data_IF_901654601127
#
_entry.id   IF_901654601127
#
_cell.length_a   1.000
_cell.length_b   1.000
_cell.length_c   1.000
_cell.angle_alpha   90.00
_cell.angle_beta   90.00
_cell.angle_gamma   90.00
#
_symmetry.space_group_name_H-M   'P 1'
#
loop_
_entity.id
_entity.type
_entity.pdbx_description
1 polymer ?
#
# COMPACT_ATOMS: atom_id res chain seq x y z
N UNK A 1 -52.07 8.68 1.52
CA UNK A 1 -50.98 7.89 2.52
C UNK A 1 -51.94 7.66 3.72
N UNK A 2 -52.30 6.32 3.90
CA UNK A 2 -52.76 5.23 4.81
C UNK A 2 -51.55 5.71 6.57
N UNK A 3 -52.47 6.32 7.12
CA UNK A 3 -51.99 6.50 8.15
C UNK A 3 -51.80 5.11 9.24
N UNK A 4 -50.51 4.50 9.64
CA UNK A 4 -50.58 3.44 10.48
C UNK A 4 -51.26 3.08 11.46
N UNK A 5 -51.86 1.96 12.19
CA UNK A 5 -52.49 2.46 13.56
C UNK A 5 -51.82 2.53 14.71
N UNK A 6 -52.53 3.52 15.58
CA UNK A 6 -51.02 3.64 16.68
C UNK A 6 -51.25 2.35 17.86
N UNK A 7 -52.31 1.31 17.97
CA UNK A 7 -52.34 0.97 18.75
C UNK A 7 -52.01 -0.85 18.22
N UNK A 8 -51.31 -1.08 17.44
CA UNK A 8 -50.26 -2.07 16.90
C UNK A 8 -48.91 -2.33 17.58
N UNK A 9 -49.05 -3.02 18.12
CA UNK A 9 -47.96 -3.75 19.45
C UNK A 9 -46.50 -3.60 18.48
N UNK A 10 -46.46 -4.07 17.45
CA UNK A 10 -45.51 -3.64 16.62
C UNK A 10 -44.52 -2.62 16.32
N UNK A 11 -45.22 -1.07 16.99
CA UNK A 11 -44.73 0.26 16.68
C UNK A 11 -44.57 0.81 17.95
N UNK A 12 -45.52 -0.07 19.10
CA UNK A 12 -44.99 0.60 20.35
C UNK A 12 -43.64 -0.03 21.12
N UNK A 13 -43.16 0.74 21.00
CA UNK A 13 -41.39 0.92 21.69
C UNK A 13 -40.86 0.27 22.68
N UNK A 14 -42.19 0.04 23.99
CA UNK A 14 -42.12 -0.65 24.99
C UNK A 14 -41.96 -2.02 24.58
N UNK A 15 -43.34 -2.21 23.96
CA UNK A 15 -43.30 -4.07 23.84
C UNK A 15 -42.67 -4.72 22.48
N UNK A 16 -41.95 -3.59 21.68
CA UNK A 16 -41.20 -4.18 21.02
C UNK A 16 -40.23 -5.36 21.02
N UNK A 17 -40.61 -6.40 21.15
CA UNK A 17 -39.47 -7.87 21.08
C UNK A 17 -38.60 -7.53 19.88
N UNK A 18 -37.59 -7.41 20.72
CA UNK A 18 -35.91 -7.35 19.58
C UNK A 18 -36.12 -7.95 18.91
N UNK A 19 -36.29 -7.98 17.85
CA UNK A 19 -35.74 -8.75 16.43
C UNK A 19 -35.01 -9.63 16.63
N UNK A 20 -35.14 -11.52 17.04
CA UNK A 20 -34.10 -11.96 16.89
C UNK A 20 -34.17 -12.29 15.78
N UNK A 21 -33.06 -11.62 15.11
CA UNK A 21 -32.51 -12.06 14.20
C UNK A 21 -30.63 -11.71 14.31
N UNK A 22 -30.21 -12.29 15.32
CA UNK A 22 -28.73 -12.73 15.13
C UNK A 22 -29.05 -13.94 16.01
N UNK A 23 -29.00 -15.18 15.79
CA UNK A 23 -28.50 -16.60 15.58
C UNK A 23 -27.17 -16.49 14.90
N UNK A 24 -25.65 -16.14 15.85
CA UNK A 24 -24.71 -16.01 15.46
C UNK A 24 -24.33 -17.56 14.72
N UNK A 25 -23.76 -17.21 13.47
CA UNK A 25 -23.45 -18.44 12.98
C UNK A 25 -21.62 -19.36 13.22
N UNK A 26 -21.50 -18.85 15.02
CA UNK A 26 -20.83 -19.21 15.56
C UNK A 26 -21.13 -20.45 16.34
N UNK A 27 -22.72 -20.79 16.71
CA UNK A 27 -23.14 -21.83 17.18
C UNK A 27 -23.02 -23.17 15.95
N UNK A 28 -23.15 -23.09 15.04
CA UNK A 28 -23.31 -23.73 13.73
C UNK A 28 -21.95 -24.37 13.37
N UNK A 29 -20.97 -24.25 14.53
CA UNK A 29 -19.56 -25.28 14.28
C UNK A 29 -19.93 -26.27 14.71
N UNK A 30 -20.02 -27.70 13.95
CA UNK A 30 -19.54 -28.76 14.45
C UNK A 30 -18.91 -29.01 15.36
N UNK A 31 -18.91 -29.24 16.60
CA UNK A 31 -18.08 -29.88 17.64
C UNK A 31 -17.66 -30.91 17.59
N UNK A 32 -16.17 -30.60 16.97
CA UNK A 32 -15.28 -32.23 16.92
C UNK A 32 -15.51 -32.86 18.03
N UNK A 33 -14.82 -34.31 17.84
CA UNK A 33 -14.34 -34.71 19.41
C UNK A 33 -13.23 -35.10 18.81
N UNK A 34 -12.82 -34.64 19.98
CA UNK A 34 -10.73 -35.39 19.73
C UNK A 34 -10.90 -36.82 19.57
N UNK A 35 -11.04 -36.72 18.04
CA UNK A 35 -10.31 -38.02 17.47
C UNK A 35 -9.16 -37.82 16.74
N UNK A 36 -7.87 -38.62 17.17
CA UNK A 36 -6.18 -38.66 17.42
C UNK A 36 -6.37 -39.19 15.78
N UNK A 37 -6.45 -38.01 15.15
CA UNK A 37 -5.84 -38.11 13.31
C UNK A 37 -4.86 -37.43 13.17
N UNK A 38 -3.36 -37.85 12.98
CA UNK A 38 -2.35 -37.85 12.64
C UNK A 38 -3.12 -36.64 10.89
N UNK A 39 -2.45 -35.10 11.69
CA UNK A 39 -2.86 -34.39 10.99
C UNK A 39 -1.53 -34.70 9.84
N UNK A 40 -1.87 -34.50 8.57
CA UNK A 40 -0.42 -34.29 7.83
C UNK A 40 -0.89 -32.55 7.56
N UNK A 41 0.36 -31.91 7.31
CA UNK A 41 0.61 -30.69 7.76
C UNK A 41 -0.44 -29.97 6.69
N UNK A 42 -1.22 -29.34 7.28
CA UNK A 42 -2.09 -28.25 6.63
C UNK A 42 -1.29 -26.96 5.90
N UNK A 43 -1.13 -27.55 4.39
CA UNK A 43 -0.60 -26.77 4.15
C UNK A 43 -0.73 -25.12 4.15
N UNK A 44 -0.34 -24.41 4.75
CA UNK A 44 -0.45 -22.80 5.12
C UNK A 44 -0.89 -22.56 4.05
N UNK A 45 -2.40 -22.16 4.02
CA UNK A 45 -2.81 -21.10 2.45
C UNK A 45 -1.93 -20.12 2.75
N UNK A 46 -0.80 -19.73 1.44
CA UNK A 46 0.53 -18.68 1.67
C UNK A 46 -0.25 -16.95 2.13
N UNK A 47 -0.10 -17.16 3.09
CA UNK A 47 -0.45 -15.56 3.88
C UNK A 47 0.07 -14.34 2.65
N UNK A 48 -1.23 -13.93 2.00
CA UNK A 48 -0.84 -13.21 1.13
C UNK A 48 -0.31 -11.28 2.02
N UNK A 49 1.11 -11.75 1.92
CA UNK A 49 1.89 -10.43 2.51
C UNK A 49 1.18 -9.15 2.18
N UNK A 50 0.53 -8.31 3.08
CA UNK A 50 0.05 -7.09 2.61
C UNK A 50 0.93 -6.09 1.95
N UNK A 51 1.21 -6.18 0.82
CA UNK A 51 2.26 -5.18 0.16
C UNK A 51 2.20 -3.83 0.84
N UNK A 52 2.93 -3.99 1.72
CA UNK A 52 3.80 -2.14 2.09
C UNK A 52 3.37 -1.05 1.01
N UNK A 53 2.95 -0.15 1.59
CA UNK A 53 2.87 1.19 0.54
C UNK A 53 4.27 1.28 -0.14
N UNK A 54 5.20 1.29 0.40
CA UNK A 54 6.82 1.56 -0.05
C UNK A 54 7.11 0.12 -1.23
N UNK A 55 6.33 -1.16 -1.17
CA UNK A 55 6.48 -2.07 -2.17
C UNK A 55 5.59 -1.78 -3.63
N UNK A 56 4.08 -1.03 -3.23
CA UNK A 56 3.46 -0.40 -4.26
C UNK A 56 3.55 0.57 -4.76
N UNK A 57 4.53 1.53 -4.34
CA UNK A 57 4.91 2.56 -4.79
C UNK A 57 6.46 2.71 -5.49
N UNK A 58 6.99 2.17 -7.12
CA UNK A 58 8.28 2.28 -6.99
C UNK A 58 9.01 3.71 -6.77
N UNK A 59 9.65 3.77 -5.58
CA UNK A 59 10.94 4.53 -5.30
C UNK A 59 12.22 4.60 -6.55
N UNK A 60 12.26 4.76 -7.28
CA UNK A 60 13.21 5.05 -8.11
C UNK A 60 14.44 6.07 -7.78
N UNK A 61 15.57 5.98 -7.61
CA UNK A 61 16.24 6.95 -7.15
C UNK A 61 15.92 8.83 -7.75
N UNK A 62 15.61 8.49 -8.81
CA UNK A 62 15.17 9.57 -9.65
C UNK A 62 14.36 10.55 -8.76
N UNK A 63 12.92 9.72 -8.48
CA UNK A 63 12.26 10.10 -7.78
C UNK A 63 12.54 10.58 -6.30
N UNK A 64 13.69 10.08 -6.06
CA UNK A 64 13.98 10.56 -4.35
C UNK A 64 14.80 11.98 -4.88
N UNK A 65 15.41 12.32 -5.90
CA UNK A 65 16.61 13.31 -6.48
C UNK A 65 14.90 14.71 -6.42
N UNK A 66 14.48 14.24 -7.45
CA UNK A 66 12.93 15.04 -7.75
C UNK A 66 12.28 15.51 -5.97
N UNK A 67 11.84 14.35 -4.91
CA UNK A 67 11.46 14.99 -4.05
C UNK A 67 12.25 15.77 -2.99
N UNK A 68 14.13 15.57 -3.52
CA UNK A 68 14.72 16.82 -1.93
C UNK A 68 14.69 17.97 -2.93
N UNK A 69 14.66 18.24 -4.05
CA UNK A 69 14.20 19.16 -4.28
C UNK A 69 13.21 19.87 -4.31
N UNK A 70 11.97 19.13 -4.58
CA UNK A 70 10.62 19.64 -4.20
C UNK A 70 10.74 20.03 -2.25
N UNK A 71 11.16 19.18 -1.79
CA UNK A 71 11.21 19.91 0.26
C UNK A 71 12.18 21.31 0.42
N UNK A 72 13.17 21.55 -0.83
CA UNK A 72 14.26 22.65 -0.80
C UNK A 72 13.18 23.65 -0.79
N UNK A 73 12.33 23.57 -1.81
CA UNK A 73 11.14 24.62 -2.48
C UNK A 73 9.98 24.95 -1.52
N UNK A 74 9.96 24.12 -0.76
CA UNK A 74 8.94 23.78 -0.04
C UNK A 74 9.31 24.50 1.43
N UNK A 75 10.76 24.60 1.50
CA UNK A 75 11.70 25.34 3.07
C UNK A 75 11.78 26.85 2.17
N UNK A 76 11.95 26.63 0.95
CA UNK A 76 11.90 28.62 0.45
C UNK A 76 11.22 29.39 0.50
N UNK A 77 9.69 28.41 0.50
CA UNK A 77 8.11 29.14 0.54
C UNK A 77 7.65 29.39 1.46
N UNK A 78 8.32 28.62 2.80
CA UNK A 78 8.44 29.04 4.38
C UNK A 78 9.15 29.91 4.63
N UNK A 79 10.39 29.87 4.76
CA UNK A 79 11.37 30.90 4.61
C UNK A 79 11.35 32.40 4.03
N UNK A 80 10.18 32.39 2.72
CA UNK A 80 10.06 33.79 2.05
C UNK A 80 8.89 34.10 2.51
N UNK A 81 7.87 33.28 3.32
CA UNK A 81 6.82 33.78 3.74
C UNK A 81 7.27 34.57 5.19
N UNK A 82 8.01 33.79 5.63
CA UNK A 82 8.63 34.36 7.15
C UNK A 82 9.06 36.17 6.73
N UNK A 83 10.37 36.12 5.88
CA UNK A 83 10.55 36.98 5.41
C UNK A 83 9.68 38.60 5.08
N UNK A 84 8.50 37.72 4.17
CA UNK A 84 7.49 38.46 3.89
C UNK A 84 6.68 39.52 5.09
N UNK A 85 6.14 38.14 5.75
CA UNK A 85 5.64 38.51 7.80
C UNK A 85 6.85 39.43 7.94
N UNK A 86 7.60 39.54 8.29
CA UNK A 86 8.71 40.43 9.19
C UNK A 86 8.16 41.61 8.17
N UNK A 87 9.03 41.91 7.11
CA UNK A 87 8.63 43.14 6.01
C UNK A 87 7.23 43.72 6.51
N UNK A 88 6.21 42.93 6.59
CA UNK A 88 5.24 43.47 6.79
C UNK A 88 4.96 44.43 8.61
N UNK A 89 5.35 43.65 9.00
CA UNK A 89 6.19 44.66 10.39
C UNK A 89 6.61 45.47 10.76
N UNK A 90 7.80 45.65 9.81
CA UNK A 90 8.45 46.83 9.89
C UNK A 90 8.29 47.76 8.36
N UNK A 91 7.18 47.64 8.52
CA UNK A 91 6.59 48.45 7.02
C UNK A 91 7.19 48.50 6.09
N UNK A 92 8.47 47.66 5.77
CA UNK A 92 8.97 47.34 4.33
C UNK A 92 8.31 46.74 2.98
N UNK A 93 7.62 47.86 2.87
CA UNK A 93 7.00 46.74 1.07
C UNK A 93 7.60 46.54 -0.19
N UNK A 94 8.94 46.66 0.24
CA UNK A 94 9.57 46.25 -0.87
C UNK A 94 10.32 44.18 -0.24
N UNK A 95 10.59 44.64 1.26
CA UNK A 95 10.95 43.21 1.92
C UNK A 95 9.34 42.06 1.54
N UNK A 96 8.22 42.58 1.84
CA UNK A 96 7.06 42.45 2.24
C UNK A 96 6.55 41.41 0.34
N UNK A 97 6.67 42.58 -0.65
CA UNK A 97 6.28 42.06 -1.94
C UNK A 97 7.76 40.96 -2.50
N UNK A 98 8.83 41.31 -2.35
CA UNK A 98 9.61 40.54 -2.74
C UNK A 98 9.26 38.94 -1.57
N UNK A 99 9.23 38.83 -0.57
CA UNK A 99 8.95 37.65 -0.07
C UNK A 99 7.77 36.82 -0.52
N UNK A 100 6.52 37.60 -0.60
CA UNK A 100 5.40 37.08 -1.43
C UNK A 100 5.55 36.47 -2.93
N UNK A 101 6.40 37.34 -3.35
CA UNK A 101 6.62 37.09 -5.46
C UNK A 101 7.29 35.45 -5.27
N UNK A 102 8.75 35.49 -3.91
CA UNK A 102 9.64 34.38 -3.62
C UNK A 102 8.44 33.00 -3.82
N UNK A 103 7.37 33.13 -2.40
CA UNK A 103 6.38 31.94 -2.17
C UNK A 103 5.54 31.88 -3.01
N UNK A 104 5.48 32.49 -3.96
CA UNK A 104 4.34 32.25 -4.88
C UNK A 104 5.11 31.21 -6.35
N UNK A 105 6.24 32.25 -6.70
CA UNK A 105 7.38 31.36 -7.62
C UNK A 105 7.35 29.31 -7.32
N UNK A 106 8.07 29.87 -5.50
CA UNK A 106 8.28 28.45 -5.24
C UNK A 106 7.58 27.49 -5.39
N UNK A 107 6.13 28.13 -4.76
CA UNK A 107 4.87 26.95 -4.56
C UNK A 107 4.33 26.39 -5.74
N UNK A 108 4.57 27.35 -6.90
CA UNK A 108 3.73 27.03 -8.53
C UNK A 108 4.77 26.18 -8.95
N UNK A 109 5.83 26.28 -8.74
CA UNK A 109 7.49 25.71 -9.35
C UNK A 109 6.85 24.39 -8.14
N UNK A 110 6.75 23.97 -6.94
CA UNK A 110 6.70 22.87 -6.59
C UNK A 110 5.69 22.07 -6.85
N UNK A 111 4.30 22.34 -7.28
CA UNK A 111 3.35 22.02 -7.48
C UNK A 111 3.32 21.53 -9.28
N UNK A 112 3.79 22.23 -10.19
CA UNK A 112 4.31 22.01 -11.14
C UNK A 112 5.66 20.56 -11.41
N UNK A 113 6.52 20.36 -10.34
CA UNK A 113 6.91 19.30 -10.43
C UNK A 113 6.47 18.18 -9.41
N UNK A 114 5.50 18.23 -9.02
CA UNK A 114 5.02 17.05 -8.65
C UNK A 114 3.41 16.67 -9.83
N UNK A 115 2.79 17.44 -10.47
CA UNK A 115 1.75 17.04 -11.29
C UNK A 115 2.58 16.78 -12.64
N UNK A 116 3.57 17.32 -12.80
CA UNK A 116 4.14 16.67 -14.37
C UNK A 116 5.44 15.73 -14.16
N UNK A 117 6.59 16.22 -13.18
CA UNK A 117 7.62 15.46 -12.95
C UNK A 117 7.20 14.05 -12.30
N UNK A 118 6.84 14.20 -11.52
CA UNK A 118 6.87 12.82 -10.22
C UNK A 118 5.76 12.07 -11.13
N UNK A 119 4.74 12.48 -11.59
CA UNK A 119 3.97 11.73 -11.80
C UNK A 119 4.00 10.84 -12.94
N UNK A 120 4.82 11.92 -14.24
CA UNK A 120 5.41 10.40 -15.26
C UNK A 120 5.98 9.97 -15.11
N UNK A 121 7.26 10.16 -13.70
CA UNK A 121 8.41 9.01 -13.71
C UNK A 121 7.55 8.06 -12.56
N UNK A 122 6.92 8.25 -11.83
CA UNK A 122 5.97 7.16 -11.08
C UNK A 122 5.18 6.39 -11.72
N UNK A 123 4.72 7.14 -12.88
CA UNK A 123 3.88 6.35 -14.18
C UNK A 123 4.70 5.08 -15.09
N UNK A 124 6.04 6.10 -15.03
CA UNK A 124 7.16 5.11 -15.75
C UNK A 124 7.58 3.99 -15.49
N UNK A 125 8.22 4.13 -13.45
CA UNK A 125 8.42 3.01 -12.52
C UNK A 125 7.24 2.01 -12.56
N UNK A 126 5.69 1.89 -12.56
CA UNK A 126 5.19 1.42 -12.50
C UNK A 126 4.60 0.19 -13.75
N UNK A 127 5.02 1.05 -14.82
CA UNK A 127 5.18 0.19 -16.10
C UNK A 127 6.38 -0.81 -16.22
N UNK A 128 7.36 -0.25 -15.98
CA UNK A 128 8.83 -1.01 -16.05
C UNK A 128 8.61 -2.45 -15.09
N UNK A 129 8.23 -2.06 -13.38
CA UNK A 129 7.94 -3.11 -13.06
C UNK A 129 7.31 -3.66 -13.31
N UNK A 130 5.83 -3.30 -13.89
CA UNK A 130 4.71 -4.40 -14.63
C UNK A 130 5.24 -5.20 -15.91
N UNK A 131 6.49 -4.96 -16.24
CA UNK A 131 6.77 -5.82 -17.85
C UNK A 131 8.02 -6.22 -17.35
N UNK A 132 8.91 -5.95 -16.21
CA UNK A 132 9.56 -6.97 -15.54
C UNK A 132 8.84 -8.25 -14.95
N UNK A 133 8.21 -7.87 -14.07
CA UNK A 133 7.23 -9.13 -13.78
C UNK A 133 6.22 -10.13 -14.81
N UNK A 134 6.31 -9.64 -16.18
CA UNK A 134 5.87 -10.29 -17.43
C UNK A 134 7.00 -11.01 -17.95
N UNK A 135 8.26 -10.65 -17.87
CA UNK A 135 9.35 -11.43 -18.89
C UNK A 135 10.21 -12.16 -17.65
N UNK A 136 9.81 -12.20 -16.29
CA UNK A 136 10.52 -13.38 -15.40
C UNK A 136 9.86 -14.64 -16.06
N UNK A 137 10.33 -15.78 -16.03
CA UNK A 137 10.04 -17.30 -16.16
C UNK A 137 10.32 -17.56 -14.45
N UNK A 138 8.90 -18.20 -13.71
CA UNK A 138 8.59 -18.58 -12.53
C UNK A 138 10.15 -18.95 -12.41
N UNK A 139 11.11 -18.10 -11.23
CA UNK A 139 11.78 -19.07 -10.58
C UNK A 139 12.12 -20.26 -9.57
N UNK A 140 10.43 -20.99 -10.33
CA UNK A 140 10.15 -22.45 -9.50
C UNK A 140 11.02 -23.85 -11.18
N UNK A 141 10.97 -22.69 -11.87
CA UNK A 141 11.42 -23.57 -13.03
C UNK A 141 13.55 -23.71 -12.94
N UNK A 142 13.97 -22.57 -12.34
CA UNK A 142 15.59 -22.88 -11.99
C UNK A 142 15.92 -23.49 -10.85
N UNK A 143 15.17 -23.99 -10.06
CA UNK A 143 15.30 -24.64 -8.88
C UNK A 143 14.67 -26.10 -9.17
N UNK A 144 14.09 -26.55 -9.73
CA UNK A 144 13.89 -27.75 -10.92
C UNK A 144 15.40 -27.94 -11.90
N UNK A 145 15.75 -27.04 -12.20
CA UNK A 145 17.06 -27.61 -13.08
C UNK A 145 18.00 -27.89 -12.09
N UNK A 146 18.96 -27.31 -11.32
CA UNK A 146 19.73 -27.46 -10.10
C UNK A 146 19.36 -28.22 -9.55
N UNK A 147 18.15 -29.04 -9.45
CA UNK A 147 18.14 -30.77 -8.34
C UNK A 147 18.19 -31.71 -9.15
N UNK A 148 17.80 -31.94 -10.44
CA UNK A 148 17.90 -32.84 -11.59
C UNK A 148 19.69 -33.32 -11.57
N UNK A 149 20.80 -31.79 -11.61
CA UNK A 149 22.08 -32.33 -12.04
C UNK A 149 22.54 -33.07 -10.95
N UNK A 150 21.84 -32.67 -9.94
CA UNK A 150 22.96 -33.39 -8.62
C UNK A 150 22.49 -34.52 -7.72
N UNK A 151 21.58 -35.17 -8.77
CA UNK A 151 20.70 -36.62 -8.58
C UNK A 151 21.54 -37.84 -9.56
N UNK A 152 22.37 -37.00 -10.91
CA UNK A 152 22.74 -37.79 -11.64
C UNK A 152 24.66 -38.31 -11.33
N UNK A 153 24.98 -37.45 -10.32
CA UNK A 153 26.48 -37.56 -10.08
C UNK A 153 26.56 -38.60 -8.83
N UNK A 154 25.46 -38.86 -8.05
CA UNK A 154 25.69 -39.97 -7.05
C UNK A 154 24.87 -41.19 -7.12
N UNK A 155 24.77 -41.47 -8.36
CA UNK A 155 24.45 -43.07 -8.91
C UNK A 155 25.11 -43.31 -9.61
N UNK A 156 26.72 -43.23 -10.26
CA UNK A 156 27.58 -43.90 -10.75
C UNK A 156 29.10 -44.17 -9.35
N UNK A 157 29.17 -43.81 -8.43
CA UNK A 157 29.78 -44.20 -7.29
C UNK A 157 29.67 -45.35 -6.74
N UNK A 158 29.21 -46.73 -7.27
CA UNK A 158 28.87 -47.78 -6.88
C UNK A 158 28.74 -48.91 -7.50
N UNK A 159 30.24 -49.46 -8.23
CA UNK A 159 30.19 -50.84 -8.67
C UNK A 159 31.71 -51.01 -9.08
N UNK A 160 32.51 -51.46 -7.58
CA UNK A 160 33.90 -52.30 -8.36
C UNK A 160 33.41 -53.33 -8.59
N UNK A 161 34.06 -54.19 -9.43
CA UNK A 161 34.27 -55.59 -9.92
C UNK A 161 35.50 -55.96 -9.09
N UNK A 162 35.29 -57.25 -8.69
CA UNK A 162 35.83 -58.47 -8.01
C UNK A 162 37.31 -58.23 -8.02
#
# INVERSE_FOLDING_TARGET
>A
MAKRSPFNERYQKQNAHAGSTRKSASSAKPKRSAGTYSAAPDKKSPVKKKQTWSEMVPSTPEIKKWRRIWYVLLLLAVASFGLAYWGQRIENDLMATVGFVIELVAVGVAIAIDLVVIRKLRTQAIKDNAAAKKGKPTKTAEKAMSKSDNDKTAGDAGKDPS
#
